data_IF_262172626793
#
_entry.id   IF_262172626793
#
_cell.length_a   1.000
_cell.length_b   1.000
_cell.length_c   1.000
_cell.angle_alpha   90.00
_cell.angle_beta   90.00
_cell.angle_gamma   90.00
#
_symmetry.space_group_name_H-M   'P 1'
#
loop_
_entity.id
_entity.type
_entity.pdbx_description
1 polymer ?
#
# COMPACT_ATOMS: atom_id res chain seq x y z
N UNK A 1 13.76 -17.78 -14.84
CA UNK A 1 14.14 -16.94 -14.18
C UNK A 1 13.49 -15.79 -14.24
N UNK A 2 12.82 -15.01 -12.91
CA UNK A 2 12.13 -13.43 -13.04
C UNK A 2 13.39 -12.78 -12.07
N UNK A 3 14.23 -12.22 -12.58
CA UNK A 3 15.10 -11.57 -11.91
C UNK A 3 14.63 -10.17 -11.57
N UNK A 4 13.36 -9.89 -12.12
CA UNK A 4 12.81 -8.47 -12.09
C UNK A 4 11.67 -8.71 -11.00
N UNK A 5 11.50 -7.78 -10.26
CA UNK A 5 10.88 -7.40 -9.09
C UNK A 5 9.06 -7.44 -10.07
N UNK A 6 8.04 -8.09 -9.46
CA UNK A 6 6.93 -8.15 -10.19
C UNK A 6 6.14 -7.05 -9.84
N UNK A 7 5.92 -6.11 -10.92
CA UNK A 7 4.73 -4.54 -11.04
C UNK A 7 3.60 -4.99 -11.25
N UNK A 8 2.65 -3.98 -10.58
CA UNK A 8 1.50 -4.05 -10.69
C UNK A 8 0.84 -3.87 -12.30
N UNK A 9 -0.20 -4.43 -12.76
CA UNK A 9 -0.70 -4.24 -14.20
C UNK A 9 -1.91 -2.94 -13.90
N UNK A 10 -1.23 -2.39 -14.22
CA UNK A 10 -2.52 -0.78 -14.70
C UNK A 10 -3.82 -1.21 -15.37
N UNK A 11 -4.93 -0.90 -15.03
CA UNK A 11 -6.03 -1.16 -15.41
C UNK A 11 -6.63 0.49 -15.54
N UNK A 12 -7.96 0.57 -15.90
CA UNK A 12 -8.84 1.70 -16.52
C UNK A 12 -9.17 2.43 -15.08
N UNK A 13 -9.49 1.04 -13.65
CA UNK A 13 -10.54 2.11 -12.52
C UNK A 13 -9.33 1.99 -11.11
N UNK A 14 -7.96 1.78 -11.67
CA UNK A 14 -7.11 2.16 -10.79
C UNK A 14 -5.79 2.96 -11.33
N UNK A 15 -5.86 3.20 -12.24
CA UNK A 15 -4.78 4.22 -13.18
C UNK A 15 -4.64 5.53 -12.19
N UNK A 16 -5.46 5.91 -11.75
CA UNK A 16 -5.54 7.28 -10.96
C UNK A 16 -4.71 6.86 -9.87
N UNK A 17 -4.96 6.02 -9.12
CA UNK A 17 -4.57 5.61 -7.73
C UNK A 17 -2.78 5.58 -8.17
N UNK A 18 -2.13 4.79 -9.29
CA UNK A 18 -0.37 4.58 -9.59
C UNK A 18 -0.22 6.21 -9.81
N UNK A 19 -0.85 6.76 -10.81
CA UNK A 19 -0.72 8.44 -10.84
C UNK A 19 -0.35 9.30 -9.87
N UNK A 20 -0.96 8.85 -8.97
CA UNK A 20 -1.04 9.53 -7.44
C UNK A 20 0.05 9.31 -6.36
N UNK A 21 0.17 7.96 -6.86
CA UNK A 21 1.45 7.31 -5.91
C UNK A 21 2.83 7.64 -6.59
N UNK A 22 2.87 7.94 -8.12
CA UNK A 22 4.16 8.58 -8.68
C UNK A 22 4.21 10.17 -8.47
N UNK A 23 3.19 10.64 -8.12
CA UNK A 23 3.35 12.15 -7.74
C UNK A 23 3.60 12.44 -6.12
N UNK A 24 3.85 10.96 -5.02
CA UNK A 24 3.84 11.10 -4.04
C UNK A 24 3.10 11.21 -3.53
N UNK A 25 1.75 11.03 -3.82
CA UNK A 25 0.44 11.48 -3.00
C UNK A 25 -0.65 9.50 -2.59
N UNK A 26 -1.13 9.76 -1.94
CA UNK A 26 -1.78 8.36 -1.52
C UNK A 26 -3.26 8.82 -1.80
N UNK A 27 -4.08 8.16 -2.79
CA UNK A 27 -5.63 8.48 -2.91
C UNK A 27 -6.31 7.27 -2.38
N UNK A 28 -7.40 7.39 -2.20
CA UNK A 28 -8.68 6.35 -1.90
C UNK A 28 -9.81 6.69 -2.91
N UNK A 29 -9.91 5.52 -3.34
CA UNK A 29 -11.57 5.84 -4.25
C UNK A 29 -12.53 5.77 -3.97
N UNK A 30 -13.60 6.52 -3.51
CA UNK A 30 -14.70 6.61 -3.19
C UNK A 30 -16.01 6.51 -4.59
N UNK A 31 -16.99 5.50 -3.89
CA UNK A 31 -18.66 5.79 -4.68
C UNK A 31 -18.84 7.15 -5.12
N UNK A 32 -19.00 7.26 -6.56
CA UNK A 32 -19.71 8.55 -7.00
C UNK A 32 -21.03 8.97 -6.54
N UNK A 33 -21.87 7.68 -5.93
CA UNK A 33 -23.21 7.77 -5.51
C UNK A 33 -23.70 7.26 -4.41
N UNK A 34 -22.69 6.33 -3.57
CA UNK A 34 -22.78 6.27 -2.05
C UNK A 34 -21.88 6.75 -1.28
N UNK A 35 -21.27 7.40 -1.76
CA UNK A 35 -19.20 8.24 -0.92
C UNK A 35 -18.45 6.98 -0.22
N UNK A 36 -18.98 5.89 -0.27
CA UNK A 36 -18.26 4.62 0.65
C UNK A 36 -16.64 4.87 -0.08
N UNK A 37 -15.98 4.71 0.78
CA UNK A 37 -14.58 4.45 0.16
C UNK A 37 -14.31 3.27 0.03
N UNK A 38 -13.38 2.69 -0.73
CA UNK A 38 -12.62 1.43 -0.62
C UNK A 38 -11.60 1.56 -1.50
N UNK A 39 -11.15 -0.12 -0.69
CA UNK A 39 -9.40 -0.16 -1.04
C UNK A 39 -9.40 -1.82 -1.19
N UNK A 40 -9.03 -2.06 -1.95
CA UNK A 40 -8.36 -2.19 -3.25
C UNK A 40 -9.59 -1.21 -4.27
N UNK A 41 -9.16 -0.39 -4.97
CA UNK A 41 -9.50 -0.08 -6.02
C UNK A 41 -10.55 -1.08 -7.11
N UNK A 42 -11.69 -0.97 -7.59
CA UNK A 42 -12.39 -1.78 -8.02
C UNK A 42 -13.55 -0.78 -9.11
N UNK A 43 -13.88 -1.16 -10.12
CA UNK A 43 -14.55 -1.00 -11.26
C UNK A 43 -15.75 -0.48 -10.87
N UNK A 44 -16.63 -1.65 -10.14
CA UNK A 44 -18.20 -1.31 -9.30
C UNK A 44 -18.02 -0.81 -7.82
N UNK A 45 -19.02 -0.52 -7.46
CA UNK A 45 -19.03 -0.21 -6.16
C UNK A 45 -19.60 -1.85 -5.43
N UNK A 46 -19.37 -2.17 -4.40
CA UNK A 46 -19.52 -3.34 -3.70
C UNK A 46 -20.99 -3.11 -2.77
N UNK A 47 -21.38 -1.93 -2.45
CA UNK A 47 -22.37 -1.37 -1.56
C UNK A 47 -24.11 -1.25 -2.54
N UNK A 48 -23.60 -0.32 -3.56
CA UNK A 48 -24.88 0.48 -4.73
C UNK A 48 -24.80 -0.22 -5.92
N UNK A 49 -23.47 -1.19 -6.64
CA UNK A 49 -23.28 -1.11 -7.76
C UNK A 49 -23.07 -0.25 -8.77
N UNK A 50 -22.96 0.99 -8.08
CA UNK A 50 -22.29 2.00 -9.25
C UNK A 50 -21.34 1.89 -9.57
N UNK A 51 -20.82 2.37 -10.90
CA UNK A 51 -19.74 2.72 -11.62
C UNK A 51 -18.96 3.66 -11.61
N UNK A 52 -19.78 4.83 -11.00
CA UNK A 52 -18.99 5.89 -10.92
C UNK A 52 -17.92 6.34 -9.42
N UNK A 53 -17.15 6.82 -9.83
CA UNK A 53 -16.40 7.02 -8.53
C UNK A 53 -15.48 8.48 -8.78
N UNK A 54 -15.30 9.03 -7.40
CA UNK A 54 -14.16 9.94 -7.37
C UNK A 54 -12.90 9.37 -6.46
N UNK A 55 -12.04 9.99 -6.65
CA UNK A 55 -10.27 10.33 -5.88
C UNK A 55 -9.84 11.36 -4.62
N UNK A 56 -10.25 10.46 -3.14
CA UNK A 56 -9.62 11.58 -2.37
C UNK A 56 -7.95 11.02 -2.08
N UNK A 57 -7.25 12.47 -1.81
CA UNK A 57 -6.44 12.20 -1.44
C UNK A 57 -6.25 12.28 0.68
N UNK A 58 -5.55 11.29 0.90
CA UNK A 58 -5.47 11.08 2.51
C UNK A 58 -3.91 11.55 2.41
N UNK A 59 -4.20 11.64 4.12
CA UNK A 59 -2.56 11.93 4.93
C UNK A 59 -1.16 11.19 4.55
N UNK A 60 -1.79 10.18 4.26
CA UNK A 60 -0.74 8.86 4.35
C UNK A 60 -0.61 8.45 6.15
N UNK A 61 -0.76 9.22 7.11
CA UNK A 61 -0.84 8.28 8.05
C UNK A 61 -1.60 7.27 8.49
N UNK A 62 -1.08 6.32 9.17
CA UNK A 62 -1.63 5.03 9.65
C UNK A 62 -1.08 4.28 10.63
N UNK A 63 -1.68 3.36 11.42
CA UNK A 63 -1.79 2.64 12.18
C UNK A 63 -1.50 1.09 12.09
N UNK A 64 0.04 0.65 12.16
CA UNK A 64 -0.06 -0.66 12.12
C UNK A 64 -1.16 -1.34 12.70
N UNK A 65 -1.39 -2.41 12.08
CA UNK A 65 -2.84 -3.07 11.81
C UNK A 65 -2.28 -4.65 12.40
N UNK A 66 -1.32 -5.35 11.50
CA UNK A 66 -0.38 -6.31 11.67
C UNK A 66 0.79 -6.43 10.25
N UNK A 67 1.96 -7.00 10.49
CA UNK A 67 3.11 -7.44 10.25
C UNK A 67 3.28 -8.76 9.87
N UNK A 68 4.04 -9.52 8.99
CA UNK A 68 4.67 -10.51 8.69
C UNK A 68 6.17 -10.20 8.57
N UNK A 69 7.17 -11.32 8.61
CA UNK A 69 8.38 -11.39 8.16
C UNK A 69 8.86 -12.56 7.72
N UNK A 70 8.79 -12.28 6.27
CA UNK A 70 8.79 -13.48 5.28
C UNK A 70 9.95 -13.92 5.67
N UNK A 71 10.16 -15.16 5.49
CA UNK A 71 11.63 -15.90 5.47
C UNK A 71 11.70 -16.83 4.06
N UNK A 72 13.13 -17.60 3.83
CA UNK A 72 12.92 -18.24 2.82
C UNK A 72 12.71 -19.57 2.56
N UNK A 73 11.77 -20.36 1.89
CA UNK A 73 12.30 -19.51 0.65
C UNK A 73 10.88 -18.86 0.05
N UNK A 74 11.76 -17.64 -0.65
CA UNK A 74 11.32 -16.68 -1.24
C UNK A 74 11.26 -16.57 -2.95
N UNK A 75 11.15 -15.97 -3.72
CA UNK A 75 11.27 -15.34 -5.32
C UNK A 75 12.91 -14.84 -4.92
N UNK A 76 13.79 -14.99 -5.79
CA UNK A 76 14.91 -14.66 -5.88
C UNK A 76 15.65 -12.86 -5.55
N UNK A 77 14.30 -12.50 -6.25
CA UNK A 77 14.68 -11.01 -6.06
C UNK A 77 13.83 -10.48 -4.64
N UNK A 78 13.69 -11.01 -3.58
CA UNK A 78 13.44 -11.35 -2.23
C UNK A 78 13.69 -11.81 -1.57
N UNK A 79 14.37 -12.73 -1.99
CA UNK A 79 15.60 -13.03 -1.36
C UNK A 79 16.99 -12.32 -0.46
N UNK A 80 17.24 -11.71 -1.40
CA UNK A 80 18.26 -10.46 -1.15
C UNK A 80 18.05 -9.19 -0.25
N UNK A 81 16.73 -9.42 0.10
CA UNK A 81 16.28 -8.28 0.93
C UNK A 81 15.63 -8.90 2.25
N UNK A 82 15.74 -9.94 2.34
CA UNK A 82 15.65 -10.89 3.76
C UNK A 82 16.55 -10.73 4.61
N UNK A 83 15.99 -10.55 5.58
CA UNK A 83 14.85 -10.23 6.31
C UNK A 83 14.12 -8.63 6.35
N UNK A 84 12.77 -8.74 6.03
CA UNK A 84 12.36 -7.56 6.18
C UNK A 84 10.67 -7.94 6.34
N UNK A 85 10.47 -6.58 6.41
CA UNK A 85 8.58 -6.81 7.04
C UNK A 85 7.89 -5.92 6.22
N UNK A 86 6.85 -7.03 6.28
CA UNK A 86 5.61 -6.89 5.45
C UNK A 86 4.07 -5.84 6.38
N UNK A 87 3.81 -4.63 6.57
CA UNK A 87 3.42 -4.74 7.03
C UNK A 87 1.32 -4.41 6.53
N UNK A 88 0.53 -4.68 7.48
CA UNK A 88 -0.89 -4.50 7.02
C UNK A 88 -0.90 -3.17 7.54
N UNK A 89 -1.57 -2.09 7.28
CA UNK A 89 -1.88 -0.55 8.18
C UNK A 89 -3.31 -0.15 7.70
N UNK A 90 -3.80 0.31 8.93
CA UNK A 90 -4.81 1.05 8.90
C UNK A 90 -4.87 2.30 8.82
N UNK A 91 -5.71 3.27 7.57
CA UNK A 91 -5.19 4.91 7.09
C UNK A 91 -6.23 5.47 8.87
N UNK A 92 -5.46 6.40 8.84
CA UNK A 92 -6.29 7.07 10.51
C UNK A 92 -8.09 8.09 9.74
N UNK A 93 -7.61 8.02 8.58
CA UNK A 93 -8.85 8.21 7.90
C UNK A 93 -10.49 8.04 7.85
N UNK A 94 -9.63 6.27 7.65
CA UNK A 94 -10.69 5.43 7.23
C UNK A 94 -10.76 4.45 7.98
N UNK A 95 -11.23 3.99 9.38
CA UNK A 95 -11.44 2.79 9.48
C UNK A 95 -11.72 1.74 8.97
N UNK A 96 -11.16 0.59 9.01
CA UNK A 96 -11.40 -0.74 7.71
C UNK A 96 -10.80 -0.22 6.44
N UNK A 97 -10.10 0.66 5.89
CA UNK A 97 -9.66 0.83 4.85
C UNK A 97 -8.11 0.40 5.27
N UNK A 98 -7.64 -0.37 4.63
CA UNK A 98 -6.11 -1.06 5.15
C UNK A 98 -5.15 -1.38 4.08
N UNK A 99 -4.40 -1.53 3.96
CA UNK A 99 -3.22 -1.55 3.00
C UNK A 99 -1.81 -1.85 3.24
N UNK A 100 -1.67 -3.10 2.15
CA UNK A 100 -0.19 -3.53 2.65
C UNK A 100 0.73 -2.67 1.80
N UNK A 101 1.91 -2.94 2.58
CA UNK A 101 3.02 -2.53 1.65
C UNK A 101 4.54 -2.96 2.75
N UNK A 102 5.58 -2.97 2.28
CA UNK A 102 6.60 -3.12 2.86
C UNK A 102 7.16 -1.56 3.85
N UNK A 103 7.97 -1.78 5.39
CA UNK A 103 8.44 -1.18 6.15
C UNK A 103 9.69 -1.06 6.08
N UNK A 104 9.99 0.17 5.77
CA UNK A 104 11.39 0.35 4.89
C UNK A 104 12.36 0.58 6.16
N UNK A 105 12.24 1.65 6.83
CA UNK A 105 13.32 2.53 8.21
C UNK A 105 13.50 1.33 9.03
N UNK A 106 13.22 0.39 8.91
CA UNK A 106 13.64 -0.63 10.37
C UNK A 106 14.92 -1.35 10.02
N UNK A 107 16.18 -1.22 10.68
CA UNK A 107 16.82 -1.75 10.07
C UNK A 107 17.14 -3.72 10.70
N UNK A 108 18.02 -4.08 9.48
CA UNK A 108 17.78 -5.55 9.64
C UNK A 108 18.11 -6.61 11.09
N UNK A 109 18.48 -5.68 11.50
CA UNK A 109 19.10 -6.25 13.26
C UNK A 109 18.05 -5.56 14.20
N UNK A 110 17.32 -5.02 14.13
CA UNK A 110 16.25 -4.45 14.98
C UNK A 110 14.85 -4.68 14.51
N UNK A 111 14.58 -5.95 13.54
CA UNK A 111 13.23 -5.80 13.43
C UNK A 111 11.62 -6.31 14.52
N UNK A 112 12.64 -6.39 15.66
CA UNK A 112 12.02 -7.30 17.18
C UNK A 112 11.32 -5.46 17.47
N UNK A 113 12.20 -4.44 16.92
CA UNK A 113 10.77 -3.15 17.48
C UNK A 113 9.96 -2.49 16.94
N UNK A 114 9.38 -3.18 15.96
CA UNK A 114 7.93 -3.53 15.20
C UNK A 114 6.93 -4.10 16.14
N UNK A 115 5.98 -2.97 16.39
CA UNK A 115 4.67 -3.75 17.18
C UNK A 115 3.33 -2.97 16.35
N UNK A 116 2.50 -3.63 16.94
CA UNK A 116 1.20 -3.60 16.04
C UNK A 116 1.10 -2.36 17.23
N UNK A 117 0.08 -1.27 16.49
CA UNK A 117 -0.44 -0.16 17.09
C UNK A 117 0.59 0.96 16.85
N UNK A 118 1.79 0.53 16.31
CA UNK A 118 2.87 1.32 15.55
C UNK A 118 2.31 2.77 15.10
N UNK A 119 2.59 3.88 14.81
CA UNK A 119 2.75 5.11 14.09
C UNK A 119 2.83 4.92 12.78
N UNK A 120 2.71 5.01 11.40
CA UNK A 120 3.24 4.57 10.77
C UNK A 120 3.10 5.90 9.77
N UNK A 121 3.68 6.43 8.05
CA UNK A 121 3.29 7.28 7.46
C UNK A 121 3.86 6.57 5.99
N UNK A 122 3.09 7.05 4.90
CA UNK A 122 3.49 6.55 4.07
C UNK A 122 4.42 6.86 2.99
N UNK A 123 4.91 6.62 2.65
CA UNK A 123 6.61 6.95 1.00
C UNK A 123 6.38 5.99 0.20
N UNK A 124 6.41 6.25 -1.25
CA UNK A 124 6.59 5.63 -2.04
C UNK A 124 8.30 5.42 -2.49
N UNK A 125 8.01 4.20 -3.27
CA UNK A 125 9.26 3.89 -4.01
C UNK A 125 9.28 3.58 -5.26
N UNK A 126 9.85 4.29 -6.03
CA UNK A 126 9.49 4.31 -7.47
C UNK A 126 10.25 2.63 -7.85
N UNK A 127 9.80 2.00 -8.97
CA UNK A 127 10.46 0.78 -9.62
C UNK A 127 10.46 1.03 -10.21
N UNK A 128 10.03 1.63 -11.42
CA UNK A 128 10.52 2.06 -12.80
C UNK A 128 9.60 3.37 -13.27
N UNK A 129 9.49 3.76 -14.39
CA UNK A 129 9.39 5.14 -15.46
C UNK A 129 8.10 5.80 -14.59
N UNK A 130 7.02 4.64 -14.65
CA UNK A 130 5.46 5.37 -14.61
C UNK A 130 5.29 4.51 -13.04
N UNK A 131 5.64 3.74 -12.27
CA UNK A 131 5.39 2.82 -10.87
C UNK A 131 5.72 3.36 -9.78
N UNK A 132 5.44 3.74 -8.87
CA UNK A 132 5.75 4.04 -7.61
C UNK A 132 4.88 3.38 -6.78
N UNK A 133 5.44 2.15 -5.88
CA UNK A 133 4.80 1.23 -4.77
C UNK A 133 5.33 2.22 -3.18
N UNK A 134 3.61 2.42 -2.81
CA UNK A 134 3.55 2.92 -1.45
C UNK A 134 4.49 2.05 -0.61
N UNK A 135 5.06 2.71 0.42
CA UNK A 135 5.87 1.56 1.37
C UNK A 135 5.48 2.45 2.80
N UNK A 136 5.85 2.46 4.19
CA UNK A 136 5.71 2.61 5.24
C UNK A 136 7.01 2.82 6.12
N UNK A 137 6.64 4.26 6.48
CA UNK A 137 8.26 4.38 7.48
C UNK A 137 7.27 4.74 8.99
N UNK A 138 7.99 3.79 10.03
CA UNK A 138 7.80 4.62 11.46
C UNK A 138 8.39 5.82 12.04
N UNK A 139 7.44 6.30 12.43
CA UNK A 139 7.26 7.76 13.09
C UNK A 139 8.23 7.46 14.59
#
# INVERSE_FOLDING_TARGET
>A
MIDTLPIPGIEDYDKIYWENCSLNKLSIQHCGDCDKPRFPPRHMCPVCQSVSHTWNEVSGDATLWSFVIPRPPLLPVFEDQSPYIVGLVELVEYKNIRLIGQIINIPKNNLDSIEIGDKLRVDFKKIDAEISLPCWIKK
#
